data_IF_980445061401
#
_entry.id   IF_980445061401
#
_cell.length_a   1.000
_cell.length_b   1.000
_cell.length_c   1.000
_cell.angle_alpha   90.00
_cell.angle_beta   90.00
_cell.angle_gamma   90.00
#
_symmetry.space_group_name_H-M   'P 1'
#
loop_
_entity.id
_entity.type
_entity.pdbx_description
1 polymer ?
#
# COMPACT_ATOMS: atom_id res chain seq x y z
N UNK A 1 -5.91 -7.38 16.33
CA UNK A 1 -5.66 -6.58 15.44
C UNK A 1 -6.25 -7.77 14.36
N UNK A 2 -7.48 -7.22 13.69
CA UNK A 2 -7.85 -8.28 12.55
C UNK A 2 -7.22 -8.81 11.32
N UNK A 3 -6.95 -10.29 11.40
CA UNK A 3 -6.33 -10.85 10.03
C UNK A 3 -6.77 -10.15 9.07
N UNK A 4 -5.41 -9.51 8.15
CA UNK A 4 -5.33 -8.95 7.10
C UNK A 4 -4.81 -9.39 6.06
N UNK A 5 -4.96 -9.46 4.64
CA UNK A 5 -3.99 -10.32 3.48
C UNK A 5 -3.50 -9.32 2.75
N UNK A 6 -2.72 -10.18 1.96
CA UNK A 6 -2.52 -9.24 0.78
C UNK A 6 -3.56 -9.72 -0.83
N UNK A 7 -3.68 -9.02 -1.68
CA UNK A 7 -4.38 -8.79 -2.49
C UNK A 7 -3.54 -9.79 -3.88
N UNK A 8 -3.54 -11.12 -3.35
CA UNK A 8 -2.62 -12.63 -4.37
C UNK A 8 -3.17 -12.03 -5.98
N UNK A 9 -4.07 -11.72 -6.31
CA UNK A 9 -4.60 -11.79 -7.73
C UNK A 9 -4.53 -10.73 -8.36
N UNK A 10 -3.73 -10.69 -9.77
CA UNK A 10 -3.73 -9.25 -10.38
C UNK A 10 -5.29 -8.75 -10.91
N UNK A 11 -6.24 -9.63 -11.16
CA UNK A 11 -7.23 -9.12 -11.56
C UNK A 11 -8.17 -8.70 -10.48
N UNK A 12 -8.51 -9.02 -9.40
CA UNK A 12 -8.88 -8.23 -8.48
C UNK A 12 -7.87 -6.80 -7.66
N UNK A 13 -6.81 -7.56 -8.11
CA UNK A 13 -6.06 -5.40 -8.03
C UNK A 13 -6.95 -5.01 -9.14
N UNK A 14 -6.91 -5.51 -10.47
CA UNK A 14 -7.16 -4.41 -11.14
C UNK A 14 -8.94 -3.97 -10.67
N UNK A 15 -9.98 -5.01 -10.45
CA UNK A 15 -11.14 -4.60 -9.62
C UNK A 15 -11.12 -3.78 -8.67
N UNK A 16 -10.48 -4.03 -7.85
CA UNK A 16 -9.93 -3.11 -6.56
C UNK A 16 -10.12 -1.83 -7.31
N UNK A 17 -9.19 -1.70 -8.39
CA UNK A 17 -8.89 -0.13 -8.58
C UNK A 17 -10.11 0.98 -9.46
N UNK A 18 -10.59 -0.21 -10.30
CA UNK A 18 -11.88 0.00 -10.61
C UNK A 18 -13.10 0.80 -9.87
N UNK A 19 -13.73 -0.04 -8.42
CA UNK A 19 -14.38 0.39 -7.62
C UNK A 19 -13.98 1.57 -7.30
N UNK A 20 -12.54 1.49 -6.76
CA UNK A 20 -11.97 2.72 -5.76
C UNK A 20 -11.55 3.77 -6.68
N UNK A 21 -11.52 4.15 -8.20
CA UNK A 21 -11.92 4.76 -9.25
C UNK A 21 -13.63 5.52 -9.45
N UNK A 22 -14.82 4.49 -9.37
CA UNK A 22 -15.75 5.03 -9.12
C UNK A 22 -16.55 5.57 -8.03
N UNK A 23 -15.81 5.51 -6.98
CA UNK A 23 -15.39 6.16 -5.40
C UNK A 23 -14.76 7.64 -5.63
N UNK A 24 -14.02 7.85 -6.85
CA UNK A 24 -13.25 8.81 -6.80
C UNK A 24 -11.62 9.41 -7.00
N UNK A 25 -11.15 10.02 -7.56
CA UNK A 25 -9.68 9.62 -8.58
C UNK A 25 -9.14 9.80 -6.90
N UNK A 26 -8.95 10.29 -5.82
CA UNK A 26 -8.14 10.46 -4.80
C UNK A 26 -7.74 8.90 -4.10
N UNK A 27 -9.02 7.94 -3.87
CA UNK A 27 -9.37 6.79 -3.37
C UNK A 27 -8.62 5.91 -4.36
N UNK A 28 -8.77 5.70 -5.73
CA UNK A 28 -7.50 5.17 -6.16
C UNK A 28 -6.18 5.35 -6.05
N UNK A 29 -6.21 6.40 -6.15
CA UNK A 29 -4.25 7.02 -6.15
C UNK A 29 -4.25 6.95 -4.41
N UNK A 30 -4.76 6.79 -3.91
CA UNK A 30 -4.41 6.05 -2.32
C UNK A 30 -4.25 4.43 -2.44
N UNK A 31 -4.91 3.58 -2.87
CA UNK A 31 -4.99 2.29 -3.33
C UNK A 31 -3.38 2.32 -4.27
N UNK A 32 -3.20 2.99 -5.63
CA UNK A 32 -2.45 2.75 -6.52
C UNK A 32 -0.77 3.11 -5.41
N UNK A 33 -1.25 3.98 -5.22
CA UNK A 33 0.61 4.78 -4.36
C UNK A 33 0.58 3.85 -3.61
N UNK A 34 -0.02 2.99 -2.68
CA UNK A 34 0.31 2.40 -1.62
C UNK A 34 0.60 0.68 -2.26
N UNK A 35 0.05 -0.23 -3.09
CA UNK A 35 0.42 -1.36 -3.15
C UNK A 35 1.79 -1.09 -4.23
N UNK A 36 2.21 0.60 -4.86
CA UNK A 36 3.46 0.37 -5.66
C UNK A 36 4.51 1.18 -4.70
N UNK A 37 4.83 1.56 -3.54
CA UNK A 37 5.45 2.26 -2.45
C UNK A 37 5.96 0.92 -1.22
N UNK A 38 5.14 0.10 -0.95
CA UNK A 38 4.88 -0.16 0.17
C UNK A 38 4.54 0.18 1.25
N UNK A 39 4.47 1.96 1.42
CA UNK A 39 4.51 2.54 2.57
C UNK A 39 3.51 1.68 3.43
N UNK A 40 3.52 2.58 5.18
CA UNK A 40 2.45 2.18 5.74
C UNK A 40 0.90 3.27 5.25
N UNK A 41 -0.06 2.89 5.50
CA UNK A 41 -1.15 3.85 5.45
C UNK A 41 -1.04 5.47 6.42
N UNK A 42 -0.54 5.15 7.52
CA UNK A 42 -0.03 6.23 8.08
C UNK A 42 0.64 7.46 7.50
N UNK A 43 1.55 6.84 7.15
CA UNK A 43 2.89 7.56 6.05
C UNK A 43 2.34 8.19 4.90
N UNK A 44 1.71 7.23 3.83
CA UNK A 44 0.71 7.87 2.76
C UNK A 44 -0.30 8.65 3.52
N UNK A 45 -1.25 8.75 4.17
CA UNK A 45 -2.11 9.69 4.85
C UNK A 45 -1.56 11.08 4.66
N UNK A 46 -0.22 11.08 5.38
CA UNK A 46 0.59 12.46 5.75
C UNK A 46 1.12 13.45 4.44
N UNK A 47 1.08 12.50 3.68
CA UNK A 47 1.99 12.90 2.74
C UNK A 47 1.00 14.32 1.39
N UNK A 48 1.96 15.58 1.03
CA UNK A 48 1.57 16.12 0.75
C UNK A 48 2.14 16.41 -0.92
N UNK A 49 1.39 17.69 -1.27
CA UNK A 49 2.47 18.32 -2.73
C UNK A 49 3.56 17.61 -2.78
N UNK A 50 4.25 18.40 -1.83
CA UNK A 50 5.50 18.74 -1.62
C UNK A 50 6.12 17.81 -1.79
N UNK A 51 5.79 16.51 -1.21
CA UNK A 51 6.70 15.38 -0.97
C UNK A 51 6.80 14.69 -2.38
N UNK A 52 6.18 14.71 -3.15
CA UNK A 52 5.67 14.05 -4.25
C UNK A 52 6.83 15.03 -5.51
N UNK A 53 5.73 15.63 -5.97
CA UNK A 53 5.92 16.83 -7.12
C UNK A 53 7.11 17.23 -7.19
N UNK A 54 7.70 16.83 -8.42
CA UNK A 54 9.13 16.84 -8.86
C UNK A 54 10.54 16.35 -8.01
N UNK A 55 9.78 15.30 -7.28
CA UNK A 55 10.76 14.23 -6.56
C UNK A 55 10.92 12.92 -7.04
N UNK A 56 12.04 12.02 -6.95
CA UNK A 56 12.12 11.10 -7.29
C UNK A 56 12.15 9.94 -5.97
N UNK A 57 11.98 10.55 -5.34
CA UNK A 57 11.69 9.77 -3.74
C UNK A 57 10.73 10.58 -2.99
N UNK A 58 9.86 9.40 -2.25
CA UNK A 58 9.30 10.05 -1.04
C UNK A 58 10.36 10.02 0.44
N UNK A 59 10.27 10.92 1.36
CA UNK A 59 10.99 10.81 2.40
C UNK A 59 10.44 10.60 3.67
N UNK A 60 10.38 9.49 4.68
CA UNK A 60 9.35 9.66 5.46
C UNK A 60 10.47 9.42 6.72
N UNK A 61 10.44 10.07 7.51
CA UNK A 61 10.96 10.30 8.77
C UNK A 61 10.53 9.42 9.71
N UNK A 62 11.09 8.19 10.47
CA UNK A 62 10.67 7.73 11.74
C UNK A 62 10.72 8.73 12.79
N UNK A 63 9.35 7.90 13.68
CA UNK A 63 9.17 9.04 14.31
C UNK A 63 10.16 8.52 15.91
N UNK A 64 10.41 6.76 16.00
CA UNK A 64 10.76 6.37 17.02
C UNK A 64 12.40 6.40 16.45
N UNK A 65 12.99 6.50 15.75
CA UNK A 65 14.42 6.56 15.55
C UNK A 65 14.68 7.77 15.06
N UNK A 66 14.31 8.26 14.69
CA UNK A 66 14.80 9.84 13.97
C UNK A 66 15.05 9.73 12.61
N UNK A 67 15.29 8.55 11.97
CA UNK A 67 15.72 8.01 10.49
C UNK A 67 15.08 8.01 9.60
N UNK A 68 15.86 8.84 8.57
CA UNK A 68 14.83 9.37 7.18
C UNK A 68 15.28 7.65 5.98
N UNK A 69 13.70 7.27 5.98
CA UNK A 69 13.94 6.27 4.45
C UNK A 69 13.50 6.87 3.34
N UNK A 70 14.22 6.18 2.43
CA UNK A 70 14.03 6.93 0.85
C UNK A 70 12.98 5.98 0.19
N UNK A 71 11.70 6.28 -0.42
CA UNK A 71 11.33 5.35 -0.88
C UNK A 71 11.17 5.94 -2.65
N UNK A 72 11.74 5.04 -3.56
CA UNK A 72 11.38 5.26 -5.14
C UNK A 72 10.04 5.61 -5.61
N UNK A 73 10.05 6.71 -6.51
CA UNK A 73 8.48 6.54 -6.96
C UNK A 73 9.07 6.17 -8.56
N UNK A 74 8.71 4.84 -8.75
CA UNK A 74 8.69 4.96 -10.19
C UNK A 74 8.35 5.43 -11.26
N UNK A 75 8.81 5.20 -12.88
CA UNK A 75 8.54 5.96 -13.39
C UNK A 75 6.67 6.12 -14.01
N UNK A 76 6.11 4.66 -14.20
CA UNK A 76 5.22 4.73 -13.92
C UNK A 76 3.90 5.52 -12.74
N UNK A 77 4.18 5.21 -11.72
CA UNK A 77 3.31 5.58 -10.28
C UNK A 77 4.05 7.38 -10.65
N UNK A 78 5.16 7.47 -11.31
CA UNK A 78 5.24 9.49 -11.15
C UNK A 78 4.39 10.32 -12.40
N UNK A 79 4.03 9.74 -13.33
CA UNK A 79 3.44 10.06 -14.32
C UNK A 79 1.57 9.77 -13.55
N UNK A 80 1.09 8.86 -13.21
CA UNK A 80 0.35 8.86 -12.32
C UNK A 80 0.12 10.04 -11.44
N UNK A 81 1.14 10.24 -10.81
CA UNK A 81 1.35 11.10 -9.61
C UNK A 81 1.37 12.52 -9.79
N UNK A 82 2.09 12.59 -10.97
CA UNK A 82 2.17 14.07 -11.79
C UNK A 82 0.35 14.72 -12.07
N UNK A 83 -0.18 13.37 -13.14
CA UNK A 83 -1.67 13.70 -13.14
C UNK A 83 -2.84 14.07 -12.09
N UNK A 84 -2.33 13.33 -10.90
CA UNK A 84 -3.29 13.46 -9.69
C UNK A 84 -3.02 14.99 -9.04
N UNK A 85 -1.39 15.10 -9.25
CA UNK A 85 -1.36 16.63 -8.28
C UNK A 85 -1.36 17.97 -9.34
N UNK A 86 -1.73 17.60 -10.54
CA UNK A 86 -1.46 18.46 -11.51
C UNK A 86 -2.68 20.11 -11.25
N UNK A 87 -3.70 20.32 -10.18
CA UNK A 87 -4.55 21.58 -10.03
C UNK A 87 -4.51 21.23 -8.51
N UNK A 88 -3.26 20.74 -7.34
CA UNK A 88 -2.88 20.63 -6.01
C UNK A 88 -1.88 22.03 -5.98
N UNK A 89 -2.30 22.88 -4.71
CA UNK A 89 -1.03 23.21 -4.13
C UNK A 89 0.11 22.36 -3.83
N UNK A 90 1.32 22.82 -3.07
CA UNK A 90 2.36 22.13 -2.58
C UNK A 90 2.18 22.03 -1.36
N UNK A 91 1.41 22.96 -0.59
CA UNK A 91 0.65 22.47 0.91
C UNK A 91 -0.32 21.32 1.06
N UNK A 92 -0.95 20.86 0.27
CA UNK A 92 -1.98 20.38 0.17
C UNK A 92 -2.03 18.69 0.50
N UNK A 93 -2.72 18.26 1.27
CA UNK A 93 -1.99 16.68 1.42
C UNK A 93 -3.23 16.08 0.46
N UNK A 94 -1.80 15.36 0.16
CA UNK A 94 -2.45 14.06 -1.20
C UNK A 94 -3.79 13.37 -1.11
N UNK A 95 -4.24 13.42 0.43
CA UNK A 95 -5.71 12.40 0.56
C UNK A 95 -6.38 13.29 1.50
N UNK A 96 -6.73 14.65 1.06
CA UNK A 96 -7.49 15.29 1.71
C UNK A 96 -9.33 14.54 2.10
N UNK A 97 -9.14 14.81 3.34
CA UNK A 97 -10.94 14.78 3.84
C UNK A 97 -11.64 15.88 3.34
N UNK A 98 -12.79 15.78 3.01
CA UNK A 98 -14.16 16.74 2.75
C UNK A 98 -14.77 17.40 4.13
N UNK A 99 -14.50 17.15 5.03
CA UNK A 99 -14.14 17.90 6.26
C UNK A 99 -12.91 18.52 6.73
N UNK A 100 -13.47 19.77 7.09
CA UNK A 100 -12.30 20.52 7.63
C UNK A 100 -11.55 20.90 6.45
N UNK A 101 -10.48 21.76 6.90
CA UNK A 101 -10.04 22.44 5.74
C UNK A 101 -8.37 22.07 5.36
N UNK A 102 -8.09 21.02 4.65
CA UNK A 102 -6.87 20.89 4.00
C UNK A 102 -5.78 19.63 5.33
N UNK A 103 -7.09 18.64 5.48
CA UNK A 103 -6.82 17.89 6.65
C UNK A 103 -6.93 16.52 6.00
N UNK A 104 -6.10 15.51 6.34
CA UNK A 104 -5.60 14.26 5.90
C UNK A 104 -6.92 13.37 6.20
N UNK A 105 -7.33 12.34 5.42
CA UNK A 105 -8.58 11.34 6.06
C UNK A 105 -7.73 10.81 6.83
N UNK A 106 -8.82 10.30 8.02
CA UNK A 106 -8.50 9.21 8.80
C UNK A 106 -8.13 7.77 8.71
N UNK A 107 -7.28 7.02 9.20
CA UNK A 107 -6.75 5.42 9.30
C UNK A 107 -8.18 4.78 8.87
N UNK A 108 -9.17 5.10 9.94
CA UNK A 108 -10.87 4.71 9.71
C UNK A 108 -11.31 4.68 8.84
N UNK A 109 -11.41 6.30 8.08
CA UNK A 109 -11.95 6.21 6.30
C UNK A 109 -11.34 5.64 5.75
N UNK A 110 -9.77 5.52 5.47
CA UNK A 110 -9.17 5.19 4.59
C UNK A 110 -9.25 3.12 4.72
N UNK A 111 -9.17 2.89 5.94
CA UNK A 111 -9.89 1.30 6.02
C UNK A 111 -11.36 1.35 5.45
N UNK A 112 -12.39 1.89 5.87
CA UNK A 112 -13.72 1.88 5.24
C UNK A 112 -13.52 2.02 3.56
N UNK A 113 -12.57 2.75 3.21
CA UNK A 113 -12.73 3.11 1.67
C UNK A 113 -12.25 1.71 1.00
N UNK A 114 -11.18 1.17 1.76
CA UNK A 114 -10.58 -0.07 1.00
C UNK A 114 -11.81 -0.99 1.30
N UNK A 115 -12.28 -1.16 2.13
CA UNK A 115 -13.56 -1.81 2.60
C UNK A 115 -14.19 -2.22 1.81
N UNK A 116 -14.77 -0.64 1.35
CA UNK A 116 -15.99 -0.97 0.58
C UNK A 116 -15.81 -1.40 -0.82
N UNK A 117 -14.93 -1.30 -1.86
CA UNK A 117 -14.46 -1.69 -2.70
C UNK A 117 -13.96 -2.99 -2.41
N UNK A 118 -13.37 -3.54 -1.51
CA UNK A 118 -13.19 -5.20 -1.39
C UNK A 118 -14.19 -6.06 -1.51
N UNK A 119 -16.11 -5.53 -0.91
CA UNK A 119 -16.86 -6.29 -0.84
C UNK A 119 -17.43 -6.08 -2.22
N UNK A 120 -17.17 -5.30 -2.75
CA UNK A 120 -17.71 -5.19 -4.28
C UNK A 120 -17.04 -6.34 -5.60
N UNK A 121 -15.69 -6.44 -4.84
CA UNK A 121 -14.23 -7.36 -5.52
C UNK A 121 -14.73 -8.54 -4.76
N UNK A 122 -15.48 -8.89 -4.23
CA UNK A 122 -15.94 -10.65 -3.05
C UNK A 122 -14.32 -10.27 -2.42
N UNK A 123 -13.92 -9.68 -2.36
CA UNK A 123 -12.45 -9.71 -1.68
C UNK A 123 -13.13 -9.63 0.04
N UNK A 124 -12.09 -10.97 0.98
CA UNK A 124 -12.12 -10.60 2.40
C UNK A 124 -11.06 -10.35 2.99
N UNK A 125 -10.85 -9.97 3.89
CA UNK A 125 -9.66 -9.79 5.11
C UNK A 125 -8.68 -8.72 4.61
N UNK A 126 -9.28 -7.48 3.90
CA UNK A 126 -9.06 -6.27 3.39
C UNK A 126 -8.91 -5.11 4.59
N UNK A 127 -7.77 -4.18 4.74
CA UNK A 127 -7.83 -3.89 5.83
C UNK A 127 -6.22 -2.73 5.39
N UNK A 128 -6.35 -1.92 6.29
CA UNK A 128 -4.85 -0.65 6.09
C UNK A 128 -3.64 -1.16 5.45
N UNK A 129 -3.44 -2.39 5.81
CA UNK A 129 -2.37 -3.13 5.59
C UNK A 129 -1.93 -3.96 4.54
N UNK A 130 -3.28 -3.89 3.71
CA UNK A 130 -3.20 -5.13 2.88
C UNK A 130 -2.76 -4.72 1.17
N UNK A 131 -3.00 -2.87 1.34
CA UNK A 131 -1.75 -2.61 0.07
C UNK A 131 -0.46 -2.61 -0.18
N UNK A 132 0.13 -2.59 1.59
CA UNK A 132 1.79 -3.02 2.17
C UNK A 132 1.95 -4.06 1.60
N UNK A 133 0.90 -5.21 2.21
CA UNK A 133 0.97 -6.48 1.98
C UNK A 133 0.70 -7.27 0.78
N UNK A 134 -0.07 -6.67 -0.28
CA UNK A 134 -0.07 -6.66 -1.63
C UNK A 134 1.15 -5.94 -2.46
N UNK A 135 1.69 -5.29 -2.07
CA UNK A 135 3.49 -4.88 -2.78
C UNK A 135 4.60 -5.54 -2.12
N UNK A 136 4.47 -6.53 -0.83
CA UNK A 136 5.72 -7.23 -0.32
C UNK A 136 5.54 -8.74 -1.17
N UNK A 137 4.13 -9.15 -1.44
CA UNK A 137 3.97 -10.62 -2.05
C UNK A 137 4.03 -10.32 -3.28
N UNK A 138 4.38 -9.63 -4.06
CA UNK A 138 4.68 -9.39 -5.46
C UNK A 138 6.07 -8.93 -5.88
N UNK A 139 6.51 -8.06 -5.13
CA UNK A 139 7.73 -8.03 -4.79
C UNK A 139 8.72 -9.18 -4.58
N UNK A 140 8.23 -9.63 -3.50
CA UNK A 140 9.03 -11.24 -3.08
C UNK A 140 8.66 -12.41 -4.34
N UNK A 141 7.60 -12.73 -4.76
CA UNK A 141 6.97 -13.43 -6.04
C UNK A 141 7.63 -12.84 -7.32
N UNK A 142 8.40 -11.66 -7.20
CA UNK A 142 9.28 -11.47 -8.83
C UNK A 142 10.59 -11.69 -8.37
N UNK A 143 11.04 -11.34 -7.33
CA UNK A 143 12.88 -10.89 -6.81
C UNK A 143 13.31 -11.95 -6.12
N UNK A 144 12.68 -12.86 -5.26
CA UNK A 144 12.93 -14.18 -4.07
C UNK A 144 13.72 -13.34 -3.19
N UNK A 145 13.67 -11.77 -3.15
CA UNK A 145 14.79 -11.61 -1.92
C UNK A 145 14.00 -10.79 -1.14
N UNK A 146 13.78 -11.59 0.47
CA UNK A 146 13.36 -11.09 1.77
C UNK A 146 13.96 -10.35 2.27
N UNK A 147 15.88 -10.07 1.90
CA UNK A 147 16.66 -9.43 2.70
C UNK A 147 16.29 -8.12 2.15
N UNK A 148 16.33 -7.45 1.11
CA UNK A 148 15.50 -6.64 0.15
C UNK A 148 14.48 -5.67 0.80
N UNK A 149 13.27 -6.70 0.75
CA UNK A 149 12.05 -6.15 1.65
C UNK A 149 11.80 -6.24 3.38
N UNK A 150 12.99 -7.05 3.55
CA UNK A 150 13.17 -6.88 4.83
C UNK A 150 13.43 -5.44 5.43
N UNK A 151 14.41 -5.15 4.88
CA UNK A 151 14.86 -3.89 5.18
C UNK A 151 14.28 -2.27 4.60
N UNK A 152 13.09 -2.47 3.13
CA UNK A 152 12.18 -1.79 3.29
C UNK A 152 11.02 -1.71 3.73
N UNK A 153 10.83 -3.16 4.36
CA UNK A 153 9.78 -2.63 5.66
C UNK A 153 9.95 -2.40 7.04
N UNK A 154 11.05 -2.44 7.09
CA UNK A 154 11.76 -2.33 8.98
C UNK A 154 11.55 -3.31 9.58
N UNK A 155 11.60 -4.68 9.20
CA UNK A 155 11.30 -5.76 9.94
C UNK A 155 12.47 -6.24 10.67
N UNK A 156 12.70 -6.79 11.37
CA UNK A 156 12.86 -7.08 12.70
C UNK A 156 14.24 -8.39 11.77
N UNK A 157 13.34 -9.04 11.22
CA UNK A 157 13.78 -10.66 10.92
C UNK A 157 12.97 -10.77 9.27
N UNK A 158 14.05 -11.53 8.04
CA UNK A 158 13.14 -12.19 7.42
C UNK A 158 12.04 -12.79 7.20
N UNK A 159 12.01 -14.02 8.14
CA UNK A 159 10.94 -14.66 8.95
C UNK A 159 9.27 -13.65 9.36
N UNK A 160 9.81 -12.69 9.62
CA UNK A 160 8.61 -11.88 10.20
C UNK A 160 8.41 -11.28 8.65
N UNK A 161 8.54 -10.57 7.92
CA UNK A 161 8.46 -10.46 6.71
C UNK A 161 8.12 -11.14 5.49
N UNK A 162 8.46 -12.71 5.49
CA UNK A 162 7.59 -13.74 5.22
C UNK A 162 6.31 -13.59 5.23
N UNK A 163 5.83 -13.83 6.54
CA UNK A 163 4.82 -14.07 7.42
C UNK A 163 3.83 -13.16 8.00
N UNK A 164 4.56 -11.80 7.40
CA UNK A 164 3.54 -10.60 7.40
C UNK A 164 3.01 -10.79 5.42
N UNK A 165 3.60 -10.91 4.68
CA UNK A 165 3.04 -10.96 3.50
C UNK A 165 2.70 -11.90 2.85
N UNK A 166 2.13 -13.11 4.04
CA UNK A 166 1.40 -14.36 3.73
C UNK A 166 2.10 -15.53 2.86
N UNK A 167 3.37 -15.62 2.61
CA UNK A 167 4.21 -16.40 1.38
C UNK A 167 4.37 -17.45 2.73
N UNK A 168 4.41 -17.49 3.72
CA UNK A 168 5.01 -18.94 5.10
C UNK A 168 3.65 -19.49 4.92
N UNK A 169 2.19 -19.23 4.66
CA UNK A 169 1.25 -19.81 4.93
C UNK A 169 1.35 -20.47 3.45
N UNK A 170 1.32 -19.67 2.74
CA UNK A 170 1.43 -20.24 1.17
C UNK A 170 2.47 -21.43 0.88
N UNK A 171 3.46 -21.58 1.30
CA UNK A 171 4.46 -22.23 1.18
C UNK A 171 3.83 -23.69 2.44
N UNK A 172 3.21 -23.68 3.00
CA UNK A 172 2.53 -24.46 4.05
C UNK A 172 1.37 -25.31 3.51
N UNK A 173 1.01 -24.42 2.86
CA UNK A 173 -0.41 -25.01 1.86
C UNK A 173 0.09 -25.70 1.15
N UNK A 174 0.54 -25.63 0.42
CA UNK A 174 1.43 -26.09 -0.69
C UNK A 174 1.67 -27.50 -0.33
N UNK A 175 2.37 -27.63 0.52
CA UNK A 175 3.33 -28.87 1.07
C UNK A 175 2.22 -30.12 1.53
N UNK A 176 1.33 -29.54 1.87
CA UNK A 176 0.27 -30.37 2.57
C UNK A 176 -0.55 -30.68 1.21
N UNK A 177 -0.89 -29.97 0.40
CA UNK A 177 -1.98 -29.95 -0.59
C UNK A 177 -1.93 -31.58 -1.05
N UNK A 178 -0.94 -31.83 -1.52
CA UNK A 178 -0.81 -33.17 -2.15
C UNK A 178 -0.43 -34.32 -1.20
N UNK A 179 -0.09 -34.15 0.23
CA UNK A 179 0.26 -34.89 1.17
C UNK A 179 -1.10 -35.95 1.56
N UNK A 180 -0.70 -37.47 1.31
CA UNK A 180 -1.32 -38.23 1.91
C UNK A 180 -0.39 -39.47 1.54
N UNK A 181 -0.68 -40.29 3.22
CA UNK A 181 0.25 -41.54 3.51
C UNK A 181 -0.67 -42.21 3.09
#
# INVERSE_FOLDING_TARGET
>A
MDFVQPIRDRDKIQEMKNELLKLGYRNYMLFNLGINTGLRVSDILNLRVIDVKDKTHILIKEQKTGKTKRFLINSNLKIDLDRYINNMEDYEYLFASKKGYNTPITRVQAYRILNQAATKCKLKEVGTHTMRKTFGYFHYKQYKDVAILQDIFNHSAPSVTLRYIGITDDIKDKTIENFYL
#
